data_IF_277858640294
#
_entry.id   IF_277858640294
#
_cell.length_a   1.000
_cell.length_b   1.000
_cell.length_c   1.000
_cell.angle_alpha   90.00
_cell.angle_beta   90.00
_cell.angle_gamma   90.00
#
_symmetry.space_group_name_H-M   'P 1'
#
loop_
_entity.id
_entity.type
_entity.pdbx_description
1 polymer ?
#
# COMPACT_ATOMS: atom_id res chain seq x y z
N UNK A 1 -10.05 -4.67 -7.42
CA UNK A 1 -9.32 -6.02 -7.82
C UNK A 1 -7.87 -6.13 -8.69
N UNK A 2 -7.69 -5.53 -10.06
CA UNK A 2 -6.95 -5.82 -10.60
C UNK A 2 -5.20 -4.94 -10.13
N UNK A 3 -5.63 -3.88 -9.08
CA UNK A 3 -4.71 -3.71 -8.13
C UNK A 3 -4.24 -4.35 -7.45
N UNK A 4 -4.70 -5.11 -6.82
CA UNK A 4 -4.56 -6.28 -5.86
C UNK A 4 -3.79 -7.17 -6.20
N UNK A 5 -4.09 -7.98 -7.43
CA UNK A 5 -3.29 -8.58 -8.30
C UNK A 5 -1.43 -8.19 -8.77
N UNK A 6 -1.42 -6.98 -9.34
CA UNK A 6 -0.67 -6.24 -9.27
C UNK A 6 0.36 -6.36 -8.31
N UNK A 7 -0.43 -5.75 -6.85
CA UNK A 7 0.68 -5.54 -6.00
C UNK A 7 0.76 -7.04 -5.07
N UNK A 8 0.03 -8.12 -5.15
CA UNK A 8 0.05 -9.13 -4.94
C UNK A 8 1.90 -9.94 -5.83
N UNK A 9 1.66 -9.78 -7.25
CA UNK A 9 2.47 -10.08 -8.23
C UNK A 9 3.95 -9.68 -7.71
N UNK A 10 3.71 -8.95 -7.79
CA UNK A 10 5.45 -7.32 -7.06
C UNK A 10 5.68 -7.87 -5.88
N UNK A 11 5.27 -8.10 -4.74
CA UNK A 11 5.33 -8.87 -3.58
C UNK A 11 5.83 -10.00 -3.90
N UNK A 12 5.68 -11.11 -4.58
CA UNK A 12 5.78 -12.71 -4.71
C UNK A 12 7.21 -11.85 -5.41
N UNK A 13 7.17 -11.76 -6.58
CA UNK A 13 8.70 -11.54 -7.29
C UNK A 13 9.88 -10.67 -6.72
N UNK A 14 9.77 -9.95 -5.78
CA UNK A 14 10.02 -9.43 -4.89
C UNK A 14 11.21 -10.37 -3.31
N UNK A 15 10.00 -11.52 -3.02
CA UNK A 15 10.19 -11.73 -1.89
C UNK A 15 10.83 -13.54 -1.86
N UNK A 16 10.39 -13.82 -3.20
CA UNK A 16 10.73 -15.53 -3.05
C UNK A 16 12.40 -15.63 -2.86
N UNK A 17 13.17 -14.98 -3.89
CA UNK A 17 14.29 -15.18 -3.21
C UNK A 17 14.96 -14.20 -1.99
N UNK A 18 14.54 -13.76 -1.76
CA UNK A 18 14.72 -12.10 -0.77
C UNK A 18 15.33 -12.65 0.60
N UNK A 19 16.64 -12.45 0.85
CA UNK A 19 17.27 -13.61 2.02
C UNK A 19 16.55 -13.82 3.76
N UNK A 20 15.57 -12.49 3.63
CA UNK A 20 14.69 -12.40 5.14
C UNK A 20 13.35 -12.79 4.53
N UNK A 21 13.09 -12.48 3.56
CA UNK A 21 11.64 -12.63 3.75
C UNK A 21 11.23 -13.47 2.56
N UNK A 22 11.32 -14.53 1.98
CA UNK A 22 11.07 -15.37 1.22
C UNK A 22 9.46 -15.98 1.98
N UNK A 23 10.27 -16.04 3.02
CA UNK A 23 8.64 -17.19 3.90
C UNK A 23 6.99 -16.46 3.32
N UNK A 24 6.69 -15.14 3.53
CA UNK A 24 6.39 -14.64 2.34
C UNK A 24 5.81 -14.77 0.69
N UNK A 25 6.75 -15.29 0.18
CA UNK A 25 6.57 -15.35 -1.20
C UNK A 25 5.02 -16.61 -1.25
N UNK A 26 5.25 -17.95 -0.84
CA UNK A 26 4.39 -18.98 -0.58
C UNK A 26 2.77 -18.32 -0.57
N UNK A 27 2.67 -17.50 0.24
CA UNK A 27 1.25 -16.66 1.12
C UNK A 27 1.01 -15.54 -0.17
N UNK A 28 1.66 -15.14 -0.99
CA UNK A 28 1.71 -14.64 -2.25
C UNK A 28 1.10 -15.11 -3.11
N UNK A 29 1.95 -16.38 -3.45
CA UNK A 29 1.24 -17.47 -4.63
C UNK A 29 -0.03 -18.02 -4.36
N UNK A 30 -0.28 -18.62 -2.87
CA UNK A 30 -1.27 -18.88 -2.21
C UNK A 30 -2.61 -17.83 -2.25
N UNK A 31 -2.80 -16.66 -2.37
CA UNK A 31 -3.26 -15.56 -2.56
C UNK A 31 -3.84 -15.40 -3.96
N UNK A 32 -2.93 -15.41 -4.93
CA UNK A 32 -3.21 -15.23 -6.10
C UNK A 32 -4.20 -16.47 -6.49
N UNK A 33 -3.77 -17.45 -6.55
CA UNK A 33 -4.33 -19.09 -6.48
C UNK A 33 -5.12 -19.22 -5.84
N UNK A 34 -5.66 -18.80 -4.42
CA UNK A 34 -7.21 -18.82 -4.07
C UNK A 34 -8.23 -18.36 -4.44
N UNK A 35 -7.42 -16.77 -5.47
CA UNK A 35 -8.52 -16.28 -6.76
C UNK A 35 -8.72 -16.64 -7.60
N UNK A 36 -7.62 -17.98 -8.26
CA UNK A 36 -7.71 -18.32 -9.62
C UNK A 36 -8.16 -19.74 -9.90
N UNK A 37 -8.26 -20.78 -8.40
CA UNK A 37 -8.52 -22.12 -8.59
C UNK A 37 -9.67 -22.17 -8.54
N UNK A 38 -10.55 -23.60 -9.35
CA UNK A 38 -11.54 -23.79 -9.72
C UNK A 38 -12.06 -25.08 -9.09
N UNK A 39 -13.50 -25.70 -8.60
CA UNK A 39 -14.13 -27.03 -9.52
C UNK A 39 -13.69 -28.06 -8.69
N UNK A 40 -15.16 -28.39 -7.82
CA UNK A 40 -14.93 -29.70 -7.15
C UNK A 40 -13.79 -30.54 -6.25
N UNK A 41 -14.31 -29.97 -4.86
CA UNK A 41 -14.20 -30.93 -3.67
C UNK A 41 -14.06 -29.44 -2.39
N UNK A 42 -15.18 -30.26 -1.45
CA UNK A 42 -15.76 -30.03 -0.16
C UNK A 42 -13.80 -30.14 0.42
N UNK A 43 -13.51 -29.32 0.92
CA UNK A 43 -12.53 -29.21 2.20
C UNK A 43 -12.94 -27.68 3.37
N UNK A 44 -13.28 -28.46 4.11
CA UNK A 44 -13.65 -28.13 5.32
C UNK A 44 -12.26 -26.71 5.99
N UNK A 45 -12.94 -25.65 6.19
CA UNK A 45 -12.08 -23.94 6.96
C UNK A 45 -12.23 -24.69 8.39
N UNK A 46 -10.77 -24.32 8.61
CA UNK A 46 -11.00 -23.88 9.96
C UNK A 46 -9.53 -22.57 10.12
N UNK A 47 -10.47 -21.58 11.09
CA UNK A 47 -9.66 -20.51 11.88
C UNK A 47 -9.42 -19.24 10.31
N UNK A 48 -9.78 -18.43 11.07
CA UNK A 48 -9.80 -16.97 10.57
C UNK A 48 -8.36 -16.43 10.52
N UNK A 49 -7.50 -15.85 8.98
CA UNK A 49 -6.74 -15.36 9.39
C UNK A 49 -6.93 -13.72 9.33
N UNK A 50 -6.29 -12.71 9.90
CA UNK A 50 -6.11 -11.41 10.39
C UNK A 50 -5.21 -10.70 8.87
N UNK A 51 -5.38 -9.77 8.02
CA UNK A 51 -4.44 -8.94 7.20
C UNK A 51 -5.13 -7.64 7.16
N UNK A 52 -4.27 -6.51 7.62
CA UNK A 52 -3.86 -5.66 6.38
C UNK A 52 -2.62 -5.11 6.15
N UNK A 53 -2.47 -4.93 4.47
CA UNK A 53 -1.14 -5.32 4.56
C UNK A 53 -0.44 -3.77 4.18
N UNK A 54 -0.55 -3.30 5.99
CA UNK A 54 0.64 -1.85 6.00
C UNK A 54 1.03 -1.91 7.37
N UNK A 55 0.83 -2.81 7.99
CA UNK A 55 1.30 -3.16 9.17
C UNK A 55 2.28 -4.58 9.57
N UNK A 56 3.85 -4.18 8.71
CA UNK A 56 4.61 -5.79 9.40
C UNK A 56 4.99 -5.03 10.72
N UNK A 57 4.40 -5.31 12.08
CA UNK A 57 5.47 -5.82 13.60
C UNK A 57 4.02 -4.91 14.78
N UNK A 58 2.78 -5.70 14.35
CA UNK A 58 2.02 -5.71 16.04
C UNK A 58 1.41 -6.84 16.12
N UNK A 59 1.73 -7.93 16.77
CA UNK A 59 0.92 -8.75 17.32
C UNK A 59 1.04 -7.97 18.72
N UNK A 60 0.18 -7.91 19.45
CA UNK A 60 -0.19 -8.37 20.84
C UNK A 60 -1.34 -7.68 21.62
N UNK A 61 -2.59 -8.13 22.11
CA UNK A 61 -3.63 -7.94 23.18
C UNK A 61 -4.26 -6.44 22.69
N UNK A 62 -5.17 -7.04 21.78
CA UNK A 62 -6.62 -6.02 22.14
C UNK A 62 -7.25 -5.94 23.58
N UNK A 63 -7.35 -5.16 24.19
CA UNK A 63 -7.55 -5.32 25.28
C UNK A 63 -8.26 -3.76 25.03
N UNK A 64 -9.85 -3.29 25.39
CA UNK A 64 -10.47 -2.00 25.23
C UNK A 64 -9.36 -1.11 26.07
N UNK A 65 -9.73 0.29 24.70
CA UNK A 65 -9.43 1.56 25.69
C UNK A 65 -9.59 1.98 26.94
N UNK A 66 -9.04 1.81 28.06
CA UNK A 66 -9.26 2.51 29.65
C UNK A 66 -9.18 3.72 29.35
N UNK A 67 -10.35 4.74 28.96
CA UNK A 67 -10.60 6.16 29.53
C UNK A 67 -11.41 6.82 28.69
N UNK A 68 -12.74 5.97 28.14
CA UNK A 68 -14.04 6.40 27.43
C UNK A 68 -14.47 6.97 28.55
N UNK A 69 -15.17 8.61 28.54
CA UNK A 69 -15.87 8.56 29.98
C UNK A 69 -17.50 8.27 29.58
N UNK A 70 -17.91 7.87 30.62
CA UNK A 70 -18.54 6.81 30.52
C UNK A 70 -20.21 7.86 29.81
N UNK A 71 -20.34 8.71 30.10
CA UNK A 71 -21.30 8.90 29.14
C UNK A 71 -21.41 8.96 28.14
N UNK A 72 -20.71 8.43 26.82
CA UNK A 72 -20.48 8.35 25.77
C UNK A 72 -20.66 6.87 25.48
N UNK A 73 -20.51 5.92 26.42
CA UNK A 73 -20.39 4.25 26.26
C UNK A 73 -21.81 4.20 25.63
N UNK A 74 -23.13 4.46 26.07
CA UNK A 74 -24.32 4.68 25.14
C UNK A 74 -25.04 4.86 23.80
N UNK A 75 -24.11 6.25 23.31
CA UNK A 75 -24.70 5.93 21.45
C UNK A 75 -23.68 4.84 20.93
N UNK A 76 -22.55 4.31 21.93
CA UNK A 76 -21.15 3.71 20.82
C UNK A 76 -21.68 2.15 20.52
N UNK A 77 -22.65 0.94 21.04
CA UNK A 77 -23.49 0.38 20.82
C UNK A 77 -24.82 0.10 20.26
N UNK A 78 -24.71 0.19 18.79
CA UNK A 78 -25.74 0.14 18.25
C UNK A 78 -24.86 -1.01 16.95
N UNK A 79 -24.49 -2.17 17.48
CA UNK A 79 -24.48 -3.08 16.16
C UNK A 79 -23.61 -3.37 15.18
N UNK A 80 -22.34 -3.30 15.04
CA UNK A 80 -21.37 -4.64 13.90
C UNK A 80 -21.11 -5.90 14.60
N UNK A 81 -21.59 -6.84 14.44
CA UNK A 81 -20.97 -8.34 14.10
C UNK A 81 -20.27 -8.09 12.94
N UNK A 82 -19.10 -8.70 13.24
CA UNK A 82 -17.93 -8.62 12.18
C UNK A 82 -18.63 -9.51 11.11
N UNK A 83 -18.42 -9.18 10.03
CA UNK A 83 -18.98 -9.85 8.95
C UNK A 83 -18.10 -10.51 8.91
N UNK A 84 -18.59 -12.06 8.81
CA UNK A 84 -17.76 -13.46 8.47
C UNK A 84 -17.75 -13.94 7.42
N UNK A 85 -17.80 -13.27 6.15
CA UNK A 85 -17.77 -13.91 4.79
C UNK A 85 -16.70 -13.46 4.29
N UNK A 86 -15.77 -13.94 3.55
CA UNK A 86 -14.65 -13.99 3.24
C UNK A 86 -15.42 -15.34 1.97
N UNK A 87 -16.04 -13.83 1.34
CA UNK A 87 -16.77 -14.24 -0.37
C UNK A 87 -15.82 -14.40 -1.06
N UNK A 88 -15.29 -15.69 -1.57
CA UNK A 88 -14.10 -16.22 -2.84
C UNK A 88 -14.85 -15.19 -3.99
N UNK A 89 -14.43 -14.23 -4.43
CA UNK A 89 -14.06 -13.19 -5.04
C UNK A 89 -14.69 -13.83 -6.45
N UNK A 90 -14.17 -15.48 -6.40
CA UNK A 90 -13.88 -15.76 -7.94
C UNK A 90 -15.28 -16.31 -8.06
N UNK A 91 -16.00 -16.51 -7.42
CA UNK A 91 -17.42 -17.13 -7.50
C UNK A 91 -18.47 -15.88 -7.78
N UNK A 92 -17.99 -14.43 -7.89
CA UNK A 92 -18.76 -13.61 -8.09
C UNK A 92 -17.98 -12.88 -9.41
N UNK A 93 -17.39 -13.98 -9.81
CA UNK A 93 -16.67 -13.33 -11.34
C UNK A 93 -16.67 -14.61 -12.47
N UNK A 94 -17.35 -15.95 -11.56
CA UNK A 94 -17.25 -16.77 -12.40
C UNK A 94 -18.78 -16.54 -14.07
N UNK A 95 -18.60 -17.40 -14.58
CA UNK A 95 -19.25 -16.87 -16.25
C UNK A 95 -19.55 -15.77 -16.36
N UNK A 96 -19.32 -14.45 -15.88
CA UNK A 96 -19.57 -12.93 -16.22
C UNK A 96 -18.97 -12.13 -16.40
N UNK A 97 -18.56 -12.06 -18.19
CA UNK A 97 -17.45 -11.80 -19.14
C UNK A 97 -17.43 -9.60 -18.50
N UNK A 98 -18.45 -9.47 -18.44
CA UNK A 98 -18.88 -8.09 -18.08
C UNK A 98 -18.69 -7.68 -16.12
N UNK A 99 -18.24 -8.82 -15.64
CA UNK A 99 -17.97 -8.95 -14.14
C UNK A 99 -16.89 -7.56 -13.44
N UNK A 100 -17.09 -6.90 -12.75
CA UNK A 100 -16.52 -5.70 -12.34
C UNK A 100 -15.32 -6.72 -11.52
N UNK A 101 -15.76 -7.70 -10.99
CA UNK A 101 -14.86 -8.54 -9.97
C UNK A 101 -13.80 -9.54 -10.73
N UNK A 102 -13.63 -9.22 -12.34
CA UNK A 102 -12.66 -10.41 -12.77
C UNK A 102 -11.17 -9.54 -13.28
N UNK A 103 -10.29 -9.87 -12.65
CA UNK A 103 -9.29 -9.15 -12.43
C UNK A 103 -8.31 -9.61 -14.08
N UNK A 104 -8.40 -8.80 -14.90
CA UNK A 104 -7.79 -9.36 -16.42
C UNK A 104 -6.32 -9.60 -16.20
N UNK A 105 -5.46 -9.39 -15.32
CA UNK A 105 -4.27 -9.52 -15.09
C UNK A 105 -4.31 -10.66 -14.08
N UNK A 106 -4.96 -11.42 -13.81
CA UNK A 106 -5.01 -12.39 -12.72
C UNK A 106 -3.99 -13.72 -13.47
N UNK A 107 -4.82 -13.94 -14.59
CA UNK A 107 -4.26 -14.96 -15.81
C UNK A 107 -2.84 -15.01 -15.73
N UNK A 108 -2.41 -13.92 -16.41
CA UNK A 108 -0.57 -13.56 -16.29
C UNK A 108 -0.38 -13.74 -15.42
N UNK A 109 -0.63 -13.45 -14.48
CA UNK A 109 -0.10 -13.14 -12.90
C UNK A 109 0.48 -14.34 -12.29
N UNK A 110 -0.26 -15.58 -12.33
CA UNK A 110 -0.54 -16.49 -11.97
C UNK A 110 1.31 -16.97 -13.36
N UNK A 111 0.79 -16.93 -14.42
CA UNK A 111 1.66 -17.59 -15.15
C UNK A 111 3.44 -17.01 -14.66
N UNK A 112 3.38 -15.80 -14.46
CA UNK A 112 4.43 -14.81 -13.92
C UNK A 112 4.89 -15.27 -13.27
N UNK A 113 4.04 -15.73 -11.74
CA UNK A 113 4.51 -15.88 -10.48
C UNK A 113 5.51 -17.20 -10.70
N UNK A 114 4.62 -18.40 -11.35
CA UNK A 114 5.02 -19.55 -11.96
C UNK A 114 6.73 -19.49 -12.19
N UNK A 115 6.62 -18.81 -13.52
CA UNK A 115 7.67 -18.98 -14.39
C UNK A 115 8.72 -18.27 -13.87
N UNK A 116 8.74 -17.38 -12.47
CA UNK A 116 9.93 -16.82 -11.56
C UNK A 116 9.95 -17.69 -10.95
N UNK A 117 9.59 -18.27 -10.19
CA UNK A 117 9.96 -19.53 -9.24
C UNK A 117 10.42 -20.00 -9.71
N UNK A 118 9.66 -20.83 -10.69
CA UNK A 118 11.09 -21.66 -12.01
C UNK A 118 12.30 -21.24 -12.46
N UNK A 119 12.53 -20.26 -12.87
CA UNK A 119 13.91 -19.77 -13.25
C UNK A 119 14.65 -19.49 -12.21
N UNK A 120 14.00 -19.13 -10.81
CA UNK A 120 14.91 -19.06 -9.74
C UNK A 120 15.09 -20.33 -8.51
N UNK A 121 14.53 -21.31 -8.93
CA UNK A 121 14.54 -22.69 -8.85
C UNK A 121 15.62 -23.66 -9.48
N UNK A 122 15.81 -23.30 -10.67
CA UNK A 122 16.54 -24.15 -11.72
C UNK A 122 18.15 -25.02 -11.29
N UNK A 123 18.50 -23.86 -10.54
CA UNK A 123 19.91 -23.40 -10.36
C UNK A 123 21.19 -23.48 -11.12
N UNK A 124 20.03 -22.66 -12.33
CA UNK A 124 21.43 -21.98 -12.99
C UNK A 124 22.36 -20.62 -12.89
N UNK A 125 23.32 -20.70 -13.72
CA UNK A 125 23.90 -19.76 -13.03
C UNK A 125 23.39 -17.81 -12.76
N UNK A 126 22.60 -18.15 -13.69
CA UNK A 126 21.61 -16.79 -13.98
C UNK A 126 20.98 -16.32 -12.35
N UNK A 127 20.33 -17.60 -12.09
CA UNK A 127 19.53 -17.62 -10.96
C UNK A 127 19.89 -17.58 -9.39
N UNK A 128 21.56 -18.26 -9.51
CA UNK A 128 22.63 -17.68 -8.38
C UNK A 128 23.08 -16.43 -8.78
N UNK A 129 23.41 -16.04 -9.84
CA UNK A 129 23.51 -14.64 -9.74
C UNK A 129 22.72 -13.24 -8.94
N UNK A 130 21.09 -13.76 -9.62
CA UNK A 130 19.82 -12.91 -8.92
C UNK A 130 20.13 -13.08 -7.54
N UNK A 131 20.09 -14.59 -7.19
CA UNK A 131 20.19 -14.75 -5.35
C UNK A 131 21.51 -13.86 -4.75
N UNK A 132 22.48 -14.20 -5.69
CA UNK A 132 23.80 -13.76 -4.68
C UNK A 132 23.82 -11.77 -4.87
N UNK A 133 23.47 -11.46 -5.62
CA UNK A 133 23.11 -9.93 -5.92
C UNK A 133 22.04 -9.18 -4.64
N UNK A 134 20.70 -9.97 -4.70
CA UNK A 134 19.54 -9.87 -3.34
C UNK A 134 20.41 -9.92 -2.14
N UNK A 135 21.20 -10.99 -1.88
CA UNK A 135 22.29 -11.34 -0.53
C UNK A 135 22.90 -10.32 -0.42
N UNK A 136 23.25 -9.64 -1.44
CA UNK A 136 24.83 -8.82 -0.81
C UNK A 136 24.06 -7.06 -0.83
N UNK A 137 22.67 -6.86 -1.40
CA UNK A 137 22.03 -5.55 -1.32
C UNK A 137 21.94 -5.55 0.20
N UNK A 138 21.33 -6.95 0.86
CA UNK A 138 20.51 -7.06 2.08
C UNK A 138 21.81 -6.62 2.91
N UNK A 139 22.83 -7.52 2.50
CA UNK A 139 24.44 -7.43 3.64
C UNK A 139 24.87 -6.03 3.51
N UNK A 140 25.05 -5.38 2.45
CA UNK A 140 25.07 -3.78 2.30
C UNK A 140 24.19 -2.71 2.82
N UNK A 141 23.05 -3.54 2.99
CA UNK A 141 21.81 -2.83 4.35
C UNK A 141 21.98 -2.84 5.60
N UNK A 142 22.26 -4.00 5.73
CA UNK A 142 22.74 -4.76 7.04
C UNK A 142 24.18 -3.56 7.54
N UNK A 143 25.08 -3.95 7.04
CA UNK A 143 26.23 -3.27 7.17
C UNK A 143 26.23 -1.58 7.23
N UNK A 144 25.73 -0.66 6.16
CA UNK A 144 25.72 0.63 6.60
C UNK A 144 24.54 1.08 7.39
N UNK A 145 23.10 0.00 7.98
CA UNK A 145 22.58 0.43 9.24
C UNK A 145 23.34 0.30 10.28
N UNK A 146 24.24 -0.56 10.70
CA UNK A 146 25.04 -1.10 11.75
C UNK A 146 26.16 0.34 11.66
N UNK A 147 26.40 0.85 10.84
CA UNK A 147 27.21 2.48 10.89
C UNK A 147 26.05 3.44 10.96
N UNK A 148 24.79 3.86 10.57
CA UNK A 148 23.75 4.06 11.45
C UNK A 148 23.98 5.24 9.78
N UNK A 149 24.33 4.60 8.91
CA UNK A 149 24.07 5.19 6.98
C UNK A 149 22.77 4.32 6.12
N UNK A 150 21.96 5.31 5.24
CA UNK A 150 20.81 4.63 4.70
C UNK A 150 21.63 4.39 3.53
N UNK A 151 21.61 2.90 3.06
CA UNK A 151 21.65 2.19 1.96
C UNK A 151 20.65 2.30 1.17
N UNK A 152 21.20 2.88 -0.26
CA UNK A 152 20.19 2.93 -0.99
C UNK A 152 19.99 1.62 -1.99
N UNK A 153 18.71 0.95 -1.86
CA UNK A 153 18.40 -0.86 -2.44
C UNK A 153 18.33 -0.51 -3.74
N UNK A 154 18.75 -1.02 -5.11
CA UNK A 154 18.83 -1.22 -5.94
C UNK A 154 17.98 -2.59 -6.58
N UNK A 155 17.13 -2.33 -7.88
CA UNK A 155 16.45 -3.76 -8.05
C UNK A 155 17.23 -4.58 -8.93
N UNK A 156 17.69 -6.07 -9.23
CA UNK A 156 18.38 -6.43 -10.27
C UNK A 156 17.70 -6.25 -11.55
N UNK A 157 18.30 -6.36 -12.73
CA UNK A 157 18.01 -5.84 -14.29
C UNK A 157 17.30 -7.27 -14.57
N UNK A 158 17.53 -8.02 -14.18
CA UNK A 158 16.43 -9.35 -14.93
C UNK A 158 14.63 -8.77 -14.03
N UNK A 159 14.58 -8.40 -12.83
CA UNK A 159 13.63 -8.11 -12.67
C UNK A 159 13.14 -6.53 -12.49
N UNK A 160 13.74 -5.88 -13.02
CA UNK A 160 13.29 -4.38 -14.02
C UNK A 160 12.77 -5.44 -15.70
N UNK A 161 13.60 -5.80 -16.25
CA UNK A 161 13.03 -6.44 -17.27
C UNK A 161 11.80 -7.21 -17.33
N UNK A 162 11.69 -7.78 -16.39
CA UNK A 162 10.42 -8.89 -16.26
C UNK A 162 9.59 -7.76 -15.76
N UNK A 163 9.29 -6.87 -15.15
CA UNK A 163 7.87 -6.14 -14.84
C UNK A 163 8.27 -5.40 -15.57
N UNK A 164 8.81 -4.73 -16.39
CA UNK A 164 8.79 -3.68 -17.67
C UNK A 164 8.05 -4.47 -19.34
N UNK A 165 8.25 -5.49 -19.20
CA UNK A 165 7.85 -6.18 -20.25
C UNK A 165 6.96 -6.91 -19.59
N UNK A 166 5.82 -6.74 -18.99
CA UNK A 166 4.80 -7.56 -18.62
C UNK A 166 3.40 -6.89 -18.00
N UNK A 167 2.38 -7.29 -19.34
CA UNK A 167 0.84 -6.99 -19.13
C UNK A 167 0.17 -6.91 -17.68
N UNK A 168 1.11 -7.65 -16.67
CA UNK A 168 0.05 -7.56 -15.44
C UNK A 168 0.28 -6.46 -14.68
N UNK A 169 1.13 -5.94 -14.78
CA UNK A 169 1.65 -4.50 -13.76
C UNK A 169 0.54 -3.05 -15.03
N UNK A 170 -0.84 -2.97 -14.67
CA UNK A 170 -1.76 -2.42 -15.01
C UNK A 170 -1.36 -0.79 -15.20
N UNK A 171 -0.80 -0.46 -13.76
CA UNK A 171 -0.42 0.68 -12.71
C UNK A 171 0.79 1.06 -13.18
N UNK A 172 1.12 2.15 -13.26
CA UNK A 172 2.34 2.56 -13.69
C UNK A 172 2.93 2.68 -11.78
N UNK A 173 1.80 3.92 -11.67
CA UNK A 173 1.42 4.38 -10.53
C UNK A 173 2.12 3.47 -9.13
N UNK A 174 1.25 2.68 -9.69
CA UNK A 174 1.71 1.46 -8.07
C UNK A 174 2.98 0.56 -8.62
N UNK A 175 4.12 0.81 -9.48
CA UNK A 175 5.35 0.18 -9.23
C UNK A 175 6.08 0.73 -8.42
N UNK A 176 6.72 -0.40 -7.25
CA UNK A 176 7.62 -0.12 -6.38
C UNK A 176 8.80 0.82 -6.91
N UNK A 177 8.83 1.94 -5.92
CA UNK A 177 10.07 3.25 -6.31
C UNK A 177 11.49 2.58 -6.06
N UNK A 178 10.88 1.89 -4.85
CA UNK A 178 12.78 0.68 -4.29
C UNK A 178 12.23 -0.76 -4.14
N UNK A 179 13.28 -1.65 -3.66
CA UNK A 179 13.08 -2.61 -3.63
C UNK A 179 12.73 -3.01 -1.86
N UNK A 180 12.59 -3.92 -1.69
CA UNK A 180 11.65 -4.30 -0.14
C UNK A 180 13.28 -4.04 0.77
N UNK A 181 13.13 -3.45 1.88
CA UNK A 181 14.28 -3.22 2.94
C UNK A 181 13.91 -4.39 4.28
N UNK A 182 15.05 -4.67 4.77
CA UNK A 182 14.78 -5.56 6.37
C UNK A 182 15.90 -4.49 6.92
N UNK A 183 16.43 -3.23 6.59
CA UNK A 183 16.81 -2.11 7.63
C UNK A 183 15.92 -1.16 7.97
N UNK A 184 14.62 -1.20 7.39
CA UNK A 184 14.00 0.16 8.19
C UNK A 184 13.79 -0.24 9.68
N UNK A 185 13.99 0.23 10.08
CA UNK A 185 13.29 0.62 11.68
C UNK A 185 12.04 1.48 11.73
N UNK A 186 10.47 0.43 11.40
CA UNK A 186 9.82 1.54 11.93
C UNK A 186 9.31 2.61 12.69
N UNK A 187 9.87 3.96 12.59
CA UNK A 187 9.54 4.65 13.39
C UNK A 187 7.91 5.43 12.69
N UNK A 188 7.39 5.82 13.67
CA UNK A 188 6.02 6.18 13.54
C UNK A 188 6.09 7.33 12.69
N UNK A 189 6.53 7.34 11.55
CA UNK A 189 6.13 8.53 10.37
C UNK A 189 4.64 8.16 9.79
N UNK A 190 4.31 9.45 9.48
CA UNK A 190 3.04 9.72 8.50
C UNK A 190 3.52 10.03 7.45
N UNK A 191 3.32 9.38 6.59
CA UNK A 191 3.01 9.90 5.23
C UNK A 191 2.27 11.17 4.57
N UNK A 192 3.04 11.29 3.55
CA UNK A 192 2.04 12.49 2.99
C UNK A 192 0.33 12.32 2.90
N UNK A 193 -0.02 11.04 2.39
CA UNK A 193 -1.33 11.09 2.09
C UNK A 193 -2.14 10.87 3.61
N UNK A 194 -1.07 9.97 4.61
CA UNK A 194 -1.96 9.94 5.90
C UNK A 194 -1.95 11.07 6.87
N UNK A 195 -1.30 12.13 6.35
CA UNK A 195 -1.03 13.50 7.22
C UNK A 195 -2.53 14.05 6.02
N UNK A 196 -3.14 14.05 4.89
CA UNK A 196 -4.23 14.79 4.28
C UNK A 196 -5.67 13.65 4.94
N UNK A 197 -5.29 12.55 4.98
CA UNK A 197 -6.18 11.47 5.54
C UNK A 197 -6.55 11.88 7.08
N UNK A 198 -5.86 12.31 7.69
CA UNK A 198 -5.73 13.22 9.36
C UNK A 198 -6.84 14.33 8.84
N UNK A 199 -6.14 15.21 8.56
CA UNK A 199 -7.03 16.60 7.84
C UNK A 199 -8.07 16.38 7.49
N UNK A 200 -9.08 15.85 6.65
CA UNK A 200 -10.31 15.05 5.96
C UNK A 200 -10.89 14.67 7.40
N UNK A 201 -10.34 13.84 8.08
CA UNK A 201 -10.94 13.05 9.30
C UNK A 201 -10.95 14.27 10.01
N UNK A 202 -10.60 14.87 10.54
CA UNK A 202 -10.30 16.08 11.89
C UNK A 202 -11.75 16.79 11.54
N UNK A 203 -11.62 17.11 9.78
CA UNK A 203 -12.92 18.07 9.76
C UNK A 203 -14.20 17.41 9.78
N UNK A 204 -14.04 16.45 8.88
CA UNK A 204 -15.47 15.30 9.22
C UNK A 204 -16.15 15.34 10.80
N UNK A 205 -15.36 14.58 11.49
CA UNK A 205 -15.55 14.33 12.98
C UNK A 205 -16.07 15.57 13.39
N UNK A 206 -15.04 16.82 13.57
CA UNK A 206 -15.03 17.83 13.78
C UNK A 206 -16.46 18.85 13.79
N UNK A 207 -16.90 18.52 12.71
CA UNK A 207 -18.02 19.15 12.27
C UNK A 207 -19.46 18.01 12.54
N UNK A 208 -19.23 16.27 12.79
CA UNK A 208 -19.94 15.90 12.92
C UNK A 208 -20.34 16.09 14.78
N UNK A 209 -19.17 16.35 15.25
CA UNK A 209 -19.05 16.38 16.97
C UNK A 209 -19.80 17.83 17.68
N UNK A 210 -19.90 18.82 16.56
CA UNK A 210 -20.01 20.21 16.98
C UNK A 210 -21.85 20.05 17.17
N UNK A 211 -22.48 19.09 15.91
CA UNK A 211 -24.08 19.07 16.24
C UNK A 211 -24.47 18.25 17.17
N UNK A 212 -23.43 17.30 18.09
CA UNK A 212 -23.97 16.34 18.73
C UNK A 212 -23.64 16.69 20.97
N UNK A 213 -22.95 17.30 20.81
CA UNK A 213 -21.74 17.60 22.20
C UNK A 213 -21.69 19.28 22.39
N UNK A 214 -21.77 19.31 23.69
CA UNK A 214 -21.42 20.56 24.46
C UNK A 214 -20.21 20.73 25.16
N UNK A 215 -19.98 18.98 25.08
CA UNK A 215 -18.05 18.53 25.81
C UNK A 215 -17.08 18.90 24.50
N UNK A 216 -17.60 18.75 23.51
CA UNK A 216 -17.08 19.25 21.91
C UNK A 216 -16.10 20.83 22.24
N UNK A 217 -17.03 21.23 22.98
CA UNK A 217 -16.59 22.76 23.43
C UNK A 217 -15.01 23.02 24.20
N UNK A 218 -15.09 21.94 25.00
CA UNK A 218 -13.95 22.15 26.35
C UNK A 218 -12.94 21.09 25.66
N UNK A 219 -13.08 20.43 24.59
CA UNK A 219 -11.90 19.06 24.80
C UNK A 219 -11.83 18.54 23.02
N UNK A 220 -11.56 19.03 22.04
CA UNK A 220 -12.19 19.07 20.65
C UNK A 220 -11.45 17.82 20.44
N UNK A 221 -9.59 17.68 20.36
CA UNK A 221 -9.00 16.60 19.54
C UNK A 221 -8.64 15.85 20.67
N UNK A 222 -9.00 15.64 22.11
CA UNK A 222 -9.47 14.27 22.27
C UNK A 222 -10.88 13.69 22.08
N UNK A 223 -11.54 14.20 21.71
CA UNK A 223 -13.16 13.52 21.51
C UNK A 223 -12.64 13.11 19.53
N UNK A 224 -12.26 13.97 18.84
CA UNK A 224 -12.38 13.98 17.55
C UNK A 224 -11.14 12.62 17.02
N UNK A 225 -10.41 12.69 17.46
CA UNK A 225 -8.83 11.87 17.22
C UNK A 225 -9.16 10.45 17.24
N UNK A 226 -10.13 9.97 18.44
CA UNK A 226 -10.41 8.68 18.29
C UNK A 226 -11.28 8.13 17.38
N UNK A 227 -12.05 9.27 16.87
CA UNK A 227 -13.28 8.90 16.12
C UNK A 227 -12.29 8.56 14.55
N UNK A 228 -11.36 9.60 14.13
CA UNK A 228 -10.07 9.20 13.08
C UNK A 228 -9.54 7.96 13.36
N UNK A 229 -9.32 8.05 14.02
CA UNK A 229 -8.96 6.09 14.03
C UNK A 229 -9.60 5.23 14.27
N UNK A 230 -10.49 5.10 14.57
CA UNK A 230 -11.61 4.26 14.65
C UNK A 230 -12.29 4.41 13.18
N UNK A 231 -12.46 4.71 12.58
CA UNK A 231 -12.83 5.11 11.17
C UNK A 231 -11.77 5.05 9.54
N UNK A 232 -10.55 5.64 10.25
CA UNK A 232 -9.86 6.14 9.02
C UNK A 232 -8.44 5.33 8.83
N UNK A 233 -7.88 5.29 10.83
CA UNK A 233 -6.59 5.23 11.11
C UNK A 233 -6.56 3.84 11.78
N UNK A 234 -7.24 3.19 11.57
CA UNK A 234 -7.30 1.87 12.75
C UNK A 234 -5.88 1.13 13.39
N UNK A 235 -5.28 1.30 12.47
CA UNK A 235 -3.89 1.04 12.87
C UNK A 235 -2.74 1.72 13.41
N UNK A 236 -3.15 2.90 13.88
CA UNK A 236 -2.61 3.57 14.61
C UNK A 236 -2.66 3.88 16.08
N UNK A 237 -1.89 4.19 16.67
CA UNK A 237 -2.10 4.88 18.42
C UNK A 237 -2.71 5.82 18.32
N UNK A 238 -3.68 6.51 19.57
CA UNK A 238 -4.00 7.10 19.90
C UNK A 238 -3.42 8.50 20.66
N UNK A 239 -2.40 7.89 21.21
CA UNK A 239 -1.47 9.10 22.07
C UNK A 239 -0.27 9.29 21.09
N UNK A 240 0.03 8.64 20.26
CA UNK A 240 0.96 8.79 19.28
C UNK A 240 0.17 9.83 18.10
N UNK A 241 -1.17 9.63 17.76
CA UNK A 241 -1.91 10.38 16.85
C UNK A 241 -1.73 11.69 17.37
N UNK A 242 -2.63 11.81 18.30
CA UNK A 242 -2.73 13.17 18.89
C UNK A 242 -1.55 14.09 19.52
N UNK A 243 -0.03 12.92 19.90
CA UNK A 243 1.50 13.69 19.88
C UNK A 243 1.87 14.13 18.54
N UNK A 244 1.44 13.67 17.50
CA UNK A 244 1.75 13.90 15.71
C UNK A 244 1.14 15.57 15.78
N UNK A 245 -0.03 15.01 16.02
CA UNK A 245 -0.89 16.29 15.28
C UNK A 245 -0.79 17.24 15.58
N UNK A 246 -0.40 17.52 17.21
CA UNK A 246 -0.38 18.81 18.47
C UNK A 246 1.48 19.07 17.60
N UNK A 247 1.81 18.52 17.22
CA UNK A 247 3.75 18.43 16.48
C UNK A 247 3.48 19.17 15.01
N UNK A 248 2.50 18.35 14.49
CA UNK A 248 2.39 19.29 12.76
C UNK A 248 1.74 20.74 13.11
N UNK A 249 1.18 21.21 14.04
CA UNK A 249 1.16 22.61 13.84
C UNK A 249 2.41 23.91 13.68
N UNK A 250 3.68 23.04 14.13
CA UNK A 250 4.79 23.48 13.13
C UNK A 250 5.59 23.67 12.79
N UNK A 251 5.22 22.58 11.73
CA UNK A 251 5.70 22.08 10.69
C UNK A 251 5.06 23.08 9.30
N UNK A 252 5.90 23.38 8.72
CA UNK A 252 4.97 24.53 7.64
C UNK A 252 4.63 23.86 6.39
N UNK A 253 3.64 24.09 5.98
CA UNK A 253 2.82 23.93 4.49
C UNK A 253 2.59 22.17 4.53
N UNK A 254 2.04 21.44 6.06
CA UNK A 254 1.57 20.08 6.00
C UNK A 254 -0.14 20.49 6.21
N UNK A 255 -1.00 19.32 5.60
CA UNK A 255 -2.26 19.36 5.62
C UNK A 255 -3.18 19.72 7.03
N UNK A 256 -2.35 18.94 8.49
CA UNK A 256 -2.74 18.83 9.62
C UNK A 256 -2.96 20.51 9.54
N UNK A 257 -1.77 21.48 9.71
CA UNK A 257 -1.37 22.64 9.72
C UNK A 257 -2.77 23.35 9.13
N UNK A 258 -2.28 23.29 7.88
CA UNK A 258 -3.55 24.16 6.79
C UNK A 258 -4.88 23.81 7.49
N UNK A 259 -5.64 22.25 8.15
CA UNK A 259 -6.82 22.18 8.61
C UNK A 259 -6.91 23.23 9.99
N UNK A 260 -6.01 23.02 11.23
CA UNK A 260 -5.79 23.51 12.10
C UNK A 260 -5.82 25.59 11.76
N UNK A 261 -5.38 26.16 10.62
CA UNK A 261 -5.75 27.55 10.65
C UNK A 261 -6.61 27.89 10.22
N UNK A 262 -7.46 26.63 9.07
CA UNK A 262 -8.34 26.92 8.17
C UNK A 262 -10.05 26.24 8.71
N UNK A 263 -9.75 25.49 9.77
CA UNK A 263 -10.51 24.62 10.31
C UNK A 263 -11.70 23.88 8.79
N UNK A 264 -10.72 23.88 7.88
CA UNK A 264 -10.97 23.18 6.66
C UNK A 264 -9.94 22.32 6.38
N UNK A 265 -9.76 21.19 5.57
CA UNK A 265 -8.93 20.14 4.82
C UNK A 265 -8.82 20.86 3.80
N UNK A 266 -7.35 20.85 3.10
CA UNK A 266 -6.77 20.98 1.70
C UNK A 266 -7.64 20.34 0.92
N UNK A 267 -8.02 21.07 -0.09
CA UNK A 267 -8.46 20.45 -1.43
C UNK A 267 -7.64 19.32 -2.31
N UNK A 268 -8.65 18.01 -1.80
CA UNK A 268 -7.64 17.18 -2.85
C UNK A 268 -7.92 16.89 -4.54
N UNK A 269 -7.67 16.91 -5.14
CA UNK A 269 -7.75 17.14 -6.17
C UNK A 269 -8.10 15.31 -6.78
N UNK A 270 -9.38 14.65 -7.17
CA UNK A 270 -9.22 13.54 -7.42
C UNK A 270 -9.52 12.89 -9.15
N UNK A 271 -8.82 12.47 -9.58
CA UNK A 271 -8.97 11.83 -10.82
C UNK A 271 -9.02 10.16 -10.63
N UNK A 272 -10.64 10.29 -11.72
CA UNK A 272 -10.63 8.78 -11.76
C UNK A 272 -9.93 8.25 -13.29
N UNK A 273 -9.51 7.44 -13.05
CA UNK A 273 -8.53 7.12 -14.61
C UNK A 273 -9.56 5.98 -15.02
N UNK A 274 -10.45 6.57 -16.21
CA UNK A 274 -10.89 5.14 -16.67
C UNK A 274 -10.02 3.87 -17.21
N UNK A 275 -10.42 2.63 -16.67
CA UNK A 275 -10.12 1.45 -17.25
C UNK A 275 -10.61 1.48 -18.50
N UNK A 276 -10.08 0.96 -19.45
CA UNK A 276 -10.06 0.08 -20.95
C UNK A 276 -9.60 -0.98 -21.45
N UNK A 277 -10.17 -2.20 -21.79
CA UNK A 277 -9.18 -3.58 -22.08
C UNK A 277 -8.24 -2.92 -23.37
N UNK A 278 -8.38 -1.67 -24.29
CA UNK A 278 -7.13 -1.16 -25.21
C UNK A 278 -6.68 -0.41 -24.63
N UNK A 279 -6.68 0.14 -23.55
CA UNK A 279 -5.50 0.59 -22.84
C UNK A 279 -4.42 -0.31 -22.21
N UNK A 280 -4.85 -1.25 -22.12
CA UNK A 280 -3.77 -1.98 -21.29
C UNK A 280 -2.67 -2.29 -21.61
N UNK A 281 -1.74 -1.59 -21.06
CA UNK A 281 0.07 -1.49 -22.12
C UNK A 281 0.67 -2.02 -20.59
N UNK A 282 2.00 -3.03 -21.05
CA UNK A 282 2.75 -3.23 -20.16
C UNK A 282 3.85 -1.68 -19.81
N UNK A 283 4.45 -1.72 -18.83
CA UNK A 283 5.28 -1.07 -18.00
C UNK A 283 5.81 0.09 -19.18
N UNK A 284 6.89 -0.31 -19.99
CA UNK A 284 7.84 0.06 -21.38
C UNK A 284 6.85 0.60 -22.22
N UNK A 285 5.44 0.81 -22.57
CA UNK A 285 4.63 1.38 -23.33
C UNK A 285 3.78 2.22 -22.82
N UNK A 286 4.26 2.63 -21.58
CA UNK A 286 3.22 3.55 -20.82
C UNK A 286 4.21 4.65 -20.99
N UNK A 287 3.35 5.81 -20.92
CA UNK A 287 3.92 7.57 -20.57
C UNK A 287 5.02 7.46 -19.84
N UNK A 288 5.76 8.41 -20.20
CA UNK A 288 7.27 8.14 -19.21
C UNK A 288 6.77 8.96 -17.56
N UNK A 289 5.71 10.22 -18.15
CA UNK A 289 5.67 10.70 -16.49
C UNK A 289 4.92 9.82 -15.85
N UNK A 290 4.20 8.78 -15.96
CA UNK A 290 3.47 7.93 -14.87
C UNK A 290 4.45 6.99 -14.04
N UNK A 291 5.70 6.68 -15.18
CA UNK A 291 6.33 6.09 -14.37
C UNK A 291 7.80 6.52 -12.89
N UNK A 292 7.68 5.88 -11.65
CA UNK A 292 8.52 6.21 -11.19
C UNK A 292 9.93 6.31 -11.78
N UNK A 293 10.75 7.21 -10.80
CA UNK A 293 11.94 7.06 -11.52
C UNK A 293 13.41 6.40 -11.87
N UNK A 294 13.07 5.38 -10.79
CA UNK A 294 13.40 4.03 -10.98
C UNK A 294 13.84 3.14 -12.60
N UNK A 295 12.30 2.74 -12.75
CA UNK A 295 11.66 2.27 -13.71
C UNK A 295 11.79 3.42 -15.38
N UNK A 296 11.65 4.39 -14.95
CA UNK A 296 11.71 5.61 -16.06
C UNK A 296 12.99 5.38 -16.74
N UNK A 297 14.25 5.44 -15.63
CA UNK A 297 16.05 5.50 -15.76
C UNK A 297 16.07 3.90 -16.57
N UNK A 298 15.41 2.93 -16.33
CA UNK A 298 15.41 1.59 -16.62
C UNK A 298 15.10 1.52 -18.30
N UNK A 299 13.71 2.16 -18.73
CA UNK A 299 13.01 1.69 -19.95
C UNK A 299 13.51 2.69 -20.97
N UNK A 300 14.15 4.28 -20.32
CA UNK A 300 14.65 5.60 -21.20
C UNK A 300 16.02 5.87 -20.58
N UNK A 301 17.00 5.69 -20.58
CA UNK A 301 17.94 5.58 -20.55
C UNK A 301 19.25 6.70 -21.15
N UNK A 302 19.15 7.67 -20.37
CA UNK A 302 19.60 8.87 -21.50
C UNK A 302 18.98 10.29 -20.84
N UNK A 303 17.97 9.95 -20.84
CA UNK A 303 17.02 11.43 -20.44
C UNK A 303 16.87 11.44 -19.01
N UNK A 304 17.71 12.79 -18.76
CA UNK A 304 18.28 13.47 -17.47
C UNK A 304 16.93 13.72 -16.24
N UNK A 305 16.96 13.11 -15.47
CA UNK A 305 15.73 13.24 -14.37
C UNK A 305 16.00 14.25 -14.13
N UNK A 306 15.10 15.49 -14.36
CA UNK A 306 14.97 16.72 -13.30
C UNK A 306 15.08 16.10 -11.84
N UNK A 307 16.30 16.72 -11.49
CA UNK A 307 16.89 16.14 -9.73
C UNK A 307 15.49 16.89 -9.19
N UNK A 308 15.31 15.66 -7.69
CA UNK A 308 14.09 16.79 -6.95
C UNK A 308 12.73 16.90 -7.50
N UNK A 309 12.10 15.88 -8.08
CA UNK A 309 10.69 15.79 -8.30
C UNK A 309 9.83 15.26 -7.21
N UNK A 310 10.15 14.82 -5.77
CA UNK A 310 8.80 14.60 -4.43
C UNK A 310 7.86 14.57 -5.14
N UNK A 311 7.53 13.79 -5.57
CA UNK A 311 5.95 13.00 -5.70
C UNK A 311 4.70 14.14 -5.63
N UNK A 312 5.20 15.62 -6.25
CA UNK A 312 3.81 16.79 -6.11
C UNK A 312 3.65 17.21 -7.79
N UNK A 313 4.76 16.85 -8.70
CA UNK A 313 4.91 17.77 -9.86
C UNK A 313 4.31 16.45 -11.07
N UNK A 314 3.47 15.79 -10.68
CA UNK A 314 3.08 14.91 -11.58
C UNK A 314 1.60 15.89 -12.52
N UNK A 315 1.37 16.56 -11.37
CA UNK A 315 0.12 16.88 -11.91
C UNK A 315 0.17 18.49 -12.88
N UNK A 316 1.48 19.01 -13.20
CA UNK A 316 1.71 19.93 -14.17
C UNK A 316 1.88 19.80 -15.59
N UNK A 317 2.14 18.25 -16.13
CA UNK A 317 2.84 17.69 -17.57
C UNK A 317 1.21 17.17 -17.68
N UNK A 318 0.33 16.73 -17.73
CA UNK A 318 -0.75 16.69 -17.92
C UNK A 318 -1.78 17.94 -18.42
N UNK A 319 -1.35 18.70 -17.96
CA UNK A 319 -2.34 20.00 -18.45
C UNK A 319 -1.84 20.76 -19.55
N UNK A 320 -0.94 20.08 -20.84
CA UNK A 320 -0.28 21.02 -21.72
C UNK A 320 -0.62 19.79 -23.12
N UNK A 321 -1.61 18.93 -22.98
CA UNK A 321 -2.01 17.80 -24.06
C UNK A 321 -3.43 17.96 -23.79
N UNK A 322 -4.15 18.94 -23.85
CA UNK A 322 -5.60 19.31 -24.21
C UNK A 322 -6.39 20.61 -24.95
#
# INVERSE_FOLDING_TARGET
>A
MRKHVQLTTQHFLQTFAHPHFSHFAPKCKEFLKKKGYKRGSEAQYKEPIHWAPHSLSYSILISPPSGVPRGLRNLVEVGTKPIESQINLKYLADNKDNSSFRAFNLAGAIELVESWEERLSDGSEEAEEIKRYMKNEVEQGDIMRKKRRVHIFTFTKQLLDLISNSEVFLYPLLLPPIPFRSDIITHNLYLPPENELIAIGLEQFENYMKNYSSFYKKRKLSVVVPLVIKHMMPWRDHRLLLKYIRRAKTIPSNPIQYYLENNVAPVTEHFVIPFSLDSVKPPNKQPKELLPSVWREHIYPGISSPSNMTGVLIYKSINMCG
#
